data_IF_992335049662
#
_entry.id   IF_992335049662
#
_cell.length_a   1.000
_cell.length_b   1.000
_cell.length_c   1.000
_cell.angle_alpha   90.00
_cell.angle_beta   90.00
_cell.angle_gamma   90.00
#
_symmetry.space_group_name_H-M   'P 1'
#
loop_
_entity.id
_entity.type
_entity.pdbx_description
1 polymer ?
#
# COMPACT_ATOMS: atom_id res chain seq x y z
N UNK A 1 12.22 2.84 -9.86
CA UNK A 1 11.76 2.28 -11.03
C UNK A 1 12.73 1.55 -11.25
N UNK A 2 12.99 0.50 -11.63
CA UNK A 2 13.81 -0.19 -12.20
C UNK A 2 13.31 -1.01 -13.79
N UNK A 3 13.72 -1.17 -14.96
CA UNK A 3 13.21 -1.61 -16.44
C UNK A 3 14.73 -2.25 -16.68
N UNK A 4 13.68 -3.29 -17.20
CA UNK A 4 14.60 -4.25 -18.18
C UNK A 4 14.82 -4.07 -19.91
N UNK A 5 15.52 -4.08 -20.40
CA UNK A 5 16.01 -4.14 -21.56
C UNK A 5 14.80 -4.20 -22.79
N UNK A 6 14.58 -5.57 -22.19
CA UNK A 6 13.86 -6.30 -22.62
C UNK A 6 12.87 -7.54 -22.05
N UNK A 7 12.24 -8.28 -22.47
CA UNK A 7 10.99 -9.18 -22.04
C UNK A 7 12.04 -10.24 -21.46
N UNK A 8 13.07 -10.44 -21.83
CA UNK A 8 14.14 -11.54 -20.97
C UNK A 8 13.82 -11.63 -19.50
N UNK A 9 13.53 -12.57 -18.72
CA UNK A 9 13.81 -12.31 -17.25
C UNK A 9 15.10 -12.67 -16.99
N UNK A 10 16.50 -12.27 -17.59
CA UNK A 10 17.47 -13.11 -17.17
C UNK A 10 18.21 -11.41 -17.55
N UNK A 11 17.15 -10.34 -18.25
CA UNK A 11 17.73 -9.21 -18.62
C UNK A 11 17.90 -8.61 -16.99
N UNK A 12 19.26 -7.71 -17.34
CA UNK A 12 19.69 -6.51 -16.14
C UNK A 12 19.28 -5.67 -16.26
N UNK A 13 18.65 -5.45 -15.52
CA UNK A 13 17.65 -4.24 -14.75
C UNK A 13 18.61 -2.86 -14.69
N UNK A 14 17.78 -2.08 -15.55
CA UNK A 14 18.29 -0.84 -15.13
C UNK A 14 18.00 0.59 -14.38
N UNK A 15 18.48 1.49 -13.35
CA UNK A 15 17.88 2.94 -12.71
C UNK A 15 16.48 3.05 -14.37
N UNK A 16 15.47 3.23 -13.86
CA UNK A 16 14.75 4.22 -15.03
C UNK A 16 14.48 5.22 -14.57
N UNK A 17 13.88 5.52 -13.62
CA UNK A 17 13.96 6.75 -12.52
C UNK A 17 13.50 6.36 -11.07
N UNK A 18 13.62 7.35 -10.03
CA UNK A 18 13.42 7.80 -8.83
C UNK A 18 11.93 8.49 -8.93
N UNK A 19 10.89 7.98 -8.22
CA UNK A 19 9.44 8.60 -8.33
C UNK A 19 8.84 8.57 -6.91
N UNK A 20 7.94 9.67 -6.86
CA UNK A 20 7.76 10.07 -4.97
C UNK A 20 6.52 9.42 -5.27
N UNK A 21 6.19 8.41 -4.42
CA UNK A 21 5.34 7.62 -3.93
C UNK A 21 4.80 7.43 -2.97
N UNK A 22 3.28 8.24 -2.45
CA UNK A 22 2.72 8.58 -1.33
C UNK A 22 2.66 7.52 -0.57
N UNK A 23 2.99 6.00 -0.36
CA UNK A 23 2.79 5.24 0.13
C UNK A 23 4.12 4.10 0.40
N UNK A 24 4.31 3.70 1.41
CA UNK A 24 5.48 2.83 1.91
C UNK A 24 6.56 3.20 2.91
N UNK A 25 6.24 4.64 3.20
CA UNK A 25 6.74 5.26 4.22
C UNK A 25 8.02 4.35 4.77
N UNK A 26 7.84 3.90 6.03
CA UNK A 26 9.00 2.90 6.59
C UNK A 26 8.38 1.01 6.92
N UNK A 27 7.58 1.13 5.83
CA UNK A 27 6.54 -0.19 5.85
C UNK A 27 7.02 -0.93 4.67
N UNK A 28 6.31 -2.20 4.12
CA UNK A 28 5.87 -2.59 2.56
C UNK A 28 4.73 -2.42 2.35
N UNK A 29 4.98 -2.24 0.97
CA UNK A 29 3.45 -2.49 0.31
C UNK A 29 3.67 -3.20 -0.86
N UNK A 30 2.27 -3.60 -1.21
CA UNK A 30 1.97 -4.21 -2.43
C UNK A 30 1.10 -3.83 -3.33
N UNK A 31 1.93 -4.26 -4.28
CA UNK A 31 1.16 -3.72 -5.72
C UNK A 31 1.20 -4.91 -6.75
N UNK A 32 -0.03 -4.09 -7.47
CA UNK A 32 -0.79 -4.70 -9.12
C UNK A 32 -1.01 -4.11 -10.08
N UNK A 33 -1.45 -5.17 -10.69
CA UNK A 33 -1.88 -3.93 -12.43
C UNK A 33 -3.68 -5.17 -12.10
N UNK A 34 -4.58 -3.72 -12.38
CA UNK A 34 -5.75 -4.35 -11.97
C UNK A 34 -5.93 -5.03 -13.91
N UNK A 35 -6.64 -6.23 -13.77
CA UNK A 35 -6.84 -7.33 -15.23
C UNK A 35 -7.83 -6.30 -15.95
N UNK A 36 -8.70 -4.89 -15.27
CA UNK A 36 -9.82 -4.78 -15.97
C UNK A 36 -9.34 -3.58 -16.38
N UNK A 37 -8.80 -2.31 -15.92
CA UNK A 37 -8.86 -0.66 -16.01
C UNK A 37 -7.18 -0.68 -16.41
N UNK A 38 -6.39 -1.86 -16.05
CA UNK A 38 -5.06 -1.59 -16.60
C UNK A 38 -4.36 -0.52 -15.85
N UNK A 39 -4.66 -0.15 -14.81
CA UNK A 39 -4.12 1.21 -13.64
C UNK A 39 -3.14 0.07 -13.00
N UNK A 40 -2.43 0.65 -11.85
CA UNK A 40 -1.91 0.52 -10.88
C UNK A 40 -2.14 0.76 -9.88
N UNK A 41 -2.43 -0.61 -9.61
CA UNK A 41 -2.89 -0.04 -7.46
C UNK A 41 -1.85 -0.83 -6.82
N UNK A 42 -1.88 0.41 -5.85
CA UNK A 42 -1.38 -0.01 -4.56
C UNK A 42 -1.65 0.16 -3.24
N UNK A 43 -1.20 -0.70 -2.34
CA UNK A 43 -1.98 -0.48 -0.86
C UNK A 43 -0.63 -0.81 -0.28
N UNK A 44 -0.53 -0.02 1.07
CA UNK A 44 0.31 0.60 1.91
C UNK A 44 0.11 1.96 2.72
N UNK A 45 1.08 1.77 3.55
CA UNK A 45 0.86 3.04 4.62
C UNK A 45 1.01 4.36 3.91
N UNK A 46 0.90 5.38 4.16
CA UNK A 46 0.57 6.97 3.80
C UNK A 46 1.71 7.08 4.65
N UNK A 47 3.25 7.90 3.85
CA UNK A 47 4.08 8.78 4.19
C UNK A 47 3.76 10.05 5.01
N UNK A 48 4.29 10.39 6.48
CA UNK A 48 3.79 11.12 6.91
C UNK A 48 4.81 12.32 6.63
N UNK A 49 4.13 13.85 6.86
CA UNK A 49 5.40 14.66 6.85
C UNK A 49 6.55 14.72 7.00
N UNK A 50 6.47 14.21 8.46
CA UNK A 50 7.17 15.10 10.03
C UNK A 50 7.90 13.63 10.62
N UNK A 51 7.38 12.36 10.43
CA UNK A 51 7.63 11.45 10.84
C UNK A 51 6.92 10.05 10.15
N UNK A 52 8.05 9.24 10.18
CA UNK A 52 7.70 7.74 9.95
C UNK A 52 6.88 7.28 10.38
N UNK A 53 5.31 7.19 10.10
CA UNK A 53 4.42 6.44 11.45
C UNK A 53 3.62 5.63 10.48
N UNK A 54 2.80 4.52 10.84
CA UNK A 54 1.71 3.10 10.12
C UNK A 54 0.65 3.65 10.54
N UNK A 55 0.01 5.10 11.00
CA UNK A 55 -1.34 4.77 11.62
C UNK A 55 -2.32 4.88 10.40
N UNK A 56 -1.78 5.48 8.87
CA UNK A 56 -3.24 5.91 8.18
C UNK A 56 -2.74 4.83 6.75
N UNK A 57 -3.72 3.63 6.71
CA UNK A 57 -3.57 2.49 5.32
C UNK A 57 -4.44 3.32 4.35
N UNK A 58 -4.25 3.42 3.22
CA UNK A 58 -4.41 3.74 2.14
C UNK A 58 -4.06 3.01 0.64
N UNK A 59 -5.24 3.17 -0.36
CA UNK A 59 -4.98 2.38 -1.43
C UNK A 59 -4.57 3.76 -2.28
N UNK A 60 -3.61 3.55 -3.70
CA UNK A 60 -3.13 4.41 -4.14
C UNK A 60 -3.15 3.77 -5.78
N UNK A 61 -3.57 4.81 -6.60
CA UNK A 61 -3.01 4.20 -8.45
C UNK A 61 -2.84 4.89 -9.26
N UNK A 62 -2.44 4.23 -10.06
CA UNK A 62 -1.16 4.73 -11.64
C UNK A 62 -1.63 4.52 -12.66
N UNK A 63 -1.60 5.58 -13.57
CA UNK A 63 -1.67 5.02 -15.10
C UNK A 63 -0.57 4.70 -15.89
N UNK A 64 0.75 5.10 -14.78
CA UNK A 64 1.93 5.31 -16.05
C UNK A 64 3.11 4.61 -15.23
N UNK A 65 2.66 4.22 -13.68
CA UNK A 65 3.57 4.08 -12.28
C UNK A 65 4.66 4.73 -12.35
N UNK A 66 4.79 5.98 -12.73
CA UNK A 66 5.49 6.90 -12.13
C UNK A 66 5.10 8.43 -11.77
N UNK A 67 3.67 8.52 -11.64
CA UNK A 67 2.36 9.23 -10.73
C UNK A 67 1.56 8.74 -10.52
N UNK A 68 1.59 8.68 -8.95
CA UNK A 68 0.62 8.05 -8.02
C UNK A 68 -0.49 9.28 -7.32
N UNK A 69 -1.53 8.85 -7.22
CA UNK A 69 -2.37 9.25 -6.62
C UNK A 69 -3.14 8.60 -5.38
N UNK A 70 -3.30 8.86 -4.04
CA UNK A 70 -3.76 8.23 -3.03
C UNK A 70 -5.51 8.77 -3.78
N UNK A 71 -6.59 7.39 -3.41
CA UNK A 71 -7.57 7.47 -3.66
C UNK A 71 -8.50 7.01 -2.85
N UNK A 72 -8.28 6.27 -1.61
CA UNK A 72 -9.00 5.80 -0.63
C UNK A 72 -8.13 5.74 0.88
N UNK A 73 -8.41 6.25 1.90
CA UNK A 73 -7.75 6.01 3.09
C UNK A 73 -8.63 4.63 3.94
N UNK A 74 -8.02 3.59 3.65
CA UNK A 74 -8.68 2.44 3.97
C UNK A 74 -9.07 2.59 5.69
N UNK A 75 -7.75 2.49 6.61
CA UNK A 75 -7.90 3.00 7.87
C UNK A 75 -6.96 4.04 8.53
N UNK A 76 -7.63 4.93 9.02
CA UNK A 76 -7.12 6.97 9.32
C UNK A 76 -7.76 6.77 10.61
N UNK A 77 -5.90 6.08 11.26
CA UNK A 77 -6.34 6.67 13.03
C UNK A 77 -5.12 7.38 12.75
N UNK A 78 -4.42 8.84 11.94
CA UNK A 78 -3.65 9.98 11.99
C UNK A 78 -3.38 10.49 13.26
N UNK A 79 -4.60 10.34 14.32
CA UNK A 79 -4.62 10.88 15.57
C UNK A 79 -4.29 9.90 16.76
N UNK A 80 -4.49 8.66 16.48
CA UNK A 80 -3.95 7.69 17.68
C UNK A 80 -2.32 8.07 17.63
N UNK A 81 -2.05 7.45 19.06
CA UNK A 81 -0.89 7.26 18.81
C UNK A 81 0.24 6.36 18.06
N UNK A 82 1.30 6.91 17.55
CA UNK A 82 2.11 6.13 16.70
C UNK A 82 2.85 5.22 17.07
N UNK A 83 3.40 5.39 18.02
CA UNK A 83 3.89 4.29 18.92
C UNK A 83 3.27 2.92 19.49
N UNK A 84 2.10 2.99 19.28
CA UNK A 84 1.31 1.96 19.91
C UNK A 84 0.55 1.48 18.76
N UNK A 85 -0.04 1.84 17.68
CA UNK A 85 -0.83 1.77 16.09
C UNK A 85 0.07 1.77 15.11
N UNK A 86 -0.47 0.48 13.98
CA UNK A 86 0.35 0.63 13.07
C UNK A 86 -0.18 -0.63 12.33
N UNK A 87 0.03 -0.02 10.92
CA UNK A 87 -0.84 -1.10 10.07
C UNK A 87 0.34 -1.21 9.19
N UNK A 88 0.81 -2.36 8.32
CA UNK A 88 1.58 -3.20 8.32
C UNK A 88 1.92 -4.15 7.17
N UNK A 89 2.49 -4.47 6.60
CA UNK A 89 2.34 -5.57 5.47
C UNK A 89 1.32 -6.12 4.57
N UNK A 90 0.46 -5.26 4.30
CA UNK A 90 -0.70 -5.37 3.47
C UNK A 90 -0.11 -6.50 2.70
N UNK A 91 -1.37 -7.67 2.30
CA UNK A 91 -1.24 -8.74 1.54
C UNK A 91 -2.56 -8.02 1.09
N UNK A 92 -2.75 -8.49 -0.36
CA UNK A 92 -4.19 -8.26 -1.09
C UNK A 92 -4.37 -9.12 -2.30
N UNK A 93 -5.49 -9.32 -2.70
CA UNK A 93 -5.68 -9.66 -4.00
C UNK A 93 -7.16 -9.68 -4.34
N UNK A 94 -7.53 -9.31 -5.68
CA UNK A 94 -8.75 -8.78 -6.19
C UNK A 94 -9.88 -10.22 -6.24
N UNK A 95 -11.13 -10.22 -6.21
CA UNK A 95 -11.69 -11.10 -5.98
C UNK A 95 -13.09 -10.22 -6.40
N UNK A 96 -12.84 -10.96 -7.98
CA UNK A 96 -14.25 -10.04 -8.87
C UNK A 96 -13.73 -8.74 -9.03
N UNK A 97 -14.96 -7.70 -8.55
CA UNK A 97 -14.94 -5.74 -8.43
C UNK A 97 -14.70 -5.89 -6.77
N UNK A 98 -14.18 -6.48 -6.35
CA UNK A 98 -13.71 -6.43 -4.84
C UNK A 98 -12.15 -6.42 -4.15
N UNK A 99 -11.55 -5.81 -3.78
CA UNK A 99 -10.07 -6.45 -2.53
C UNK A 99 -10.42 -7.38 -1.51
N UNK A 100 -9.62 -8.22 -0.90
CA UNK A 100 -9.61 -9.14 -0.26
C UNK A 100 -8.25 -8.52 0.43
N UNK A 101 -8.22 -7.90 1.63
CA UNK A 101 -6.74 -7.28 2.00
C UNK A 101 -6.28 -8.06 3.33
N UNK A 102 -5.56 -8.73 4.00
CA UNK A 102 -5.13 -8.89 5.24
C UNK A 102 -4.00 -7.95 5.46
N UNK A 103 -3.86 -7.76 6.65
CA UNK A 103 -2.89 -6.42 6.87
C UNK A 103 -2.52 -6.51 8.70
N UNK A 104 -1.49 -7.00 8.43
CA UNK A 104 -0.55 -7.10 10.27
C UNK A 104 -0.85 -5.68 11.23
N UNK A 105 -1.56 -5.65 12.29
CA UNK A 105 -2.08 -4.63 12.91
C UNK A 105 -1.69 -4.81 14.13
N UNK A 106 -1.10 -3.53 14.07
CA UNK A 106 -0.71 -3.26 15.78
C UNK A 106 -1.75 -2.26 16.58
N UNK A 107 -2.69 -2.39 17.55
CA UNK A 107 -3.77 -1.62 18.10
C UNK A 107 -4.23 -1.83 19.68
N UNK A 108 -4.91 -0.89 20.48
CA UNK A 108 -4.95 -1.04 21.64
C UNK A 108 -3.48 -1.13 22.49
N UNK A 109 -3.56 -2.40 23.23
CA UNK A 109 -2.17 -2.96 24.36
C UNK A 109 -0.89 -3.76 23.39
N UNK A 110 -1.15 -2.81 21.99
CA UNK A 110 0.15 -3.13 21.33
C UNK A 110 1.55 -2.97 22.29
N UNK A 111 2.68 -3.60 21.87
CA UNK A 111 4.06 -3.19 22.83
C UNK A 111 4.45 -2.32 22.19
N UNK A 112 4.74 -2.07 20.76
CA UNK A 112 4.90 -0.95 20.12
C UNK A 112 3.97 -1.00 18.59
N UNK A 113 4.20 -0.39 17.73
CA UNK A 113 3.75 -0.52 16.62
C UNK A 113 4.13 -1.15 15.57
N UNK A 114 5.23 -1.98 15.62
CA UNK A 114 5.69 -3.11 15.17
C UNK A 114 5.44 -4.49 15.73
N UNK A 115 4.93 -4.62 16.70
CA UNK A 115 4.51 -5.45 17.43
C UNK A 115 2.85 -5.88 17.21
N UNK A 116 2.67 -6.15 15.74
CA UNK A 116 1.64 -6.68 15.69
C UNK A 116 0.50 -7.50 16.94
N UNK A 117 -0.48 -7.12 17.32
CA UNK A 117 -1.47 -8.01 18.31
C UNK A 117 -2.65 -8.53 17.49
N UNK A 118 -2.88 -7.40 16.22
CA UNK A 118 -3.73 -8.49 15.10
C UNK A 118 -3.88 -8.68 14.09
N UNK A 119 -4.35 -9.48 13.49
CA UNK A 119 -4.60 -9.66 12.00
C UNK A 119 -5.75 -9.15 11.26
N UNK A 120 -5.72 -8.02 10.95
CA UNK A 120 -6.86 -7.57 9.78
C UNK A 120 -6.97 -8.55 8.43
N UNK A 121 -8.40 -8.94 8.53
CA UNK A 121 -9.33 -9.33 7.09
C UNK A 121 -10.59 -7.68 7.26
N UNK A 122 -9.86 -7.40 5.63
CA UNK A 122 -10.70 -6.33 5.22
C UNK A 122 -11.34 -6.90 4.01
N UNK A 123 -12.70 -6.75 3.35
CA UNK A 123 -12.99 -6.09 2.06
C UNK A 123 -12.95 -4.48 1.69
N UNK A 124 -12.50 -4.65 0.44
CA UNK A 124 -13.02 -3.15 0.04
C UNK A 124 -13.82 -3.38 -1.58
N UNK A 125 -15.15 -3.34 -0.95
CA UNK A 125 -16.27 -3.28 -1.98
C UNK A 125 -16.54 -2.19 -3.40
N UNK A 126 -16.57 -3.14 -4.37
CA UNK A 126 -16.60 -2.33 -5.55
C UNK A 126 -15.37 -1.43 -5.72
N UNK A 127 -13.85 -1.97 -5.71
CA UNK A 127 -13.01 -0.94 -5.40
C UNK A 127 -12.56 -0.07 -6.59
N UNK A 128 -13.15 -0.19 -7.88
CA UNK A 128 -12.87 0.55 -9.12
C UNK A 128 -14.21 1.65 -9.17
N UNK A 129 -14.53 2.11 -8.31
CA UNK A 129 -15.64 3.40 -7.71
C UNK A 129 -14.54 4.14 -7.45
N UNK A 130 -13.27 4.02 -6.73
CA UNK A 130 -12.30 4.96 -6.45
C UNK A 130 -11.07 5.26 -7.61
N UNK A 131 -11.06 4.72 -8.33
CA UNK A 131 -9.98 4.60 -9.77
C UNK A 131 -10.09 5.95 -10.54
#
# INVERSE_FOLDING_TARGET
>A
VLRGKNDDPEAKLELDRIVDCPLGSNSKFQLYQDPVTKKYIMIGTEQAEDKPNRTVLSMAVSEDFYTWKVVKRILDYRHADPAHVGFQYPDWMFDGDDILLLVRTAFGRSFNFHDANYQCFIRIENFRQYL
#
